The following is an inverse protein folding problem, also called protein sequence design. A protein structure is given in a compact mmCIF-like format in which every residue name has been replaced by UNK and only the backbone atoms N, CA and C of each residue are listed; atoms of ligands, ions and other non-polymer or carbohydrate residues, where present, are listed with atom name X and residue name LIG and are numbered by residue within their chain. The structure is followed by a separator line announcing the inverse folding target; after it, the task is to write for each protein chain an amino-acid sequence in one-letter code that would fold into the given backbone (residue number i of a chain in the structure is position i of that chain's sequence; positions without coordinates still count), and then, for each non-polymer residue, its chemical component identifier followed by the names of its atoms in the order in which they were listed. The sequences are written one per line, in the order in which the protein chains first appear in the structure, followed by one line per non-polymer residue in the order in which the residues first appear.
data_IF_748542313789
#
_entry.id   IF_748542313789
#
_cell.length_a   1.000
_cell.length_b   1.000
_cell.length_c   1.000
_cell.angle_alpha   90.00
_cell.angle_beta   90.00
_cell.angle_gamma   90.00
#
_symmetry.space_group_name_H-M   'P 1'
#
loop_
_entity.id
_entity.type
_entity.pdbx_description
1 polymer ?
#
# COMPACT_ATOMS: atom_id res chain seq x y z
N UNK A 1 -3.70 12.07 -10.26
CA UNK A 1 -3.83 12.47 -8.68
C UNK A 1 -2.95 12.71 -7.88
N UNK A 2 -2.89 14.19 -7.89
CA UNK A 2 -1.82 15.34 -7.37
C UNK A 2 -1.17 15.01 -5.78
N UNK A 3 0.10 14.24 -5.39
CA UNK A 3 0.43 14.15 -4.15
C UNK A 3 1.06 15.12 -3.97
N UNK A 4 0.65 16.14 -4.06
CA UNK A 4 1.40 17.18 -3.57
C UNK A 4 1.56 17.38 -1.81
N UNK A 5 2.33 17.70 -1.09
CA UNK A 5 2.77 17.93 0.61
C UNK A 5 1.26 19.33 1.07
N UNK A 6 1.01 18.84 1.60
CA UNK A 6 0.64 20.28 2.94
C UNK A 6 1.52 21.10 3.17
N UNK A 7 1.26 22.16 2.52
CA UNK A 7 2.22 23.55 3.14
C UNK A 7 2.14 23.81 4.60
N UNK A 8 2.78 24.53 5.49
CA UNK A 8 2.80 24.90 6.47
C UNK A 8 1.79 25.66 7.19
N UNK A 9 1.41 26.55 6.06
CA UNK A 9 0.26 27.40 5.65
C UNK A 9 -1.03 26.96 5.26
N UNK A 10 -1.48 25.55 4.74
CA UNK A 10 -2.62 24.72 4.82
C UNK A 10 -2.59 24.34 6.06
N UNK A 11 -1.63 23.68 6.61
CA UNK A 11 -2.01 22.80 7.77
C UNK A 11 -2.33 23.36 9.16
N UNK A 12 -1.78 24.60 8.91
CA UNK A 12 -2.37 25.64 10.20
C UNK A 12 -4.05 26.02 9.98
N UNK A 13 -4.10 26.12 8.80
CA UNK A 13 -5.46 26.90 7.87
C UNK A 13 -6.51 25.61 8.11
N UNK A 14 -6.17 24.67 7.93
CA UNK A 14 -6.69 23.27 8.19
C UNK A 14 -7.02 22.73 9.28
N UNK A 15 -6.25 22.80 10.42
CA UNK A 15 -6.20 22.75 11.83
C UNK A 15 -7.02 23.99 12.89
N UNK A 16 -7.15 25.44 12.22
CA UNK A 16 -7.90 26.30 12.91
C UNK A 16 -9.52 25.89 12.38
N UNK A 17 -9.34 25.93 11.24
CA UNK A 17 -11.17 25.46 10.83
C UNK A 17 -11.82 24.45 11.25
N UNK A 18 -10.82 23.40 11.39
CA UNK A 18 -11.45 21.99 11.87
C UNK A 18 -11.69 22.09 13.16
N UNK A 19 -10.73 23.16 14.25
CA UNK A 19 -11.23 23.29 15.70
C UNK A 19 -12.87 24.18 15.60
N UNK A 20 -13.00 25.04 14.62
CA UNK A 20 -13.96 26.27 14.32
C UNK A 20 -15.46 25.19 14.21
N UNK A 21 -15.03 23.92 13.92
CA UNK A 21 -15.87 23.18 13.85
C UNK A 21 -16.40 22.30 12.08
N UNK A 22 -15.66 22.90 10.93
CA UNK A 22 -15.86 23.01 9.90
C UNK A 22 -15.71 21.29 9.60
N UNK A 23 -17.01 20.99 8.38
CA UNK A 23 -16.94 19.63 7.87
C UNK A 23 -15.49 20.06 6.85
N UNK A 24 -15.10 18.41 6.98
CA UNK A 24 -13.97 18.21 5.77
C UNK A 24 -14.06 18.59 4.16
N UNK A 25 -15.00 18.19 3.86
CA UNK A 25 -15.55 18.67 2.69
C UNK A 25 -15.19 20.31 2.20
N UNK A 26 -15.92 21.33 3.17
CA UNK A 26 -15.86 22.74 3.09
C UNK A 26 -14.55 23.09 3.55
N UNK A 27 -13.33 22.69 4.32
CA UNK A 27 -12.25 22.53 4.66
C UNK A 27 -11.25 22.34 3.15
N UNK A 28 -11.56 21.45 2.59
CA UNK A 28 -11.14 20.73 1.54
C UNK A 28 -10.92 21.67 0.24
N UNK A 29 -12.57 22.22 -0.02
CA UNK A 29 -12.55 23.11 -0.94
C UNK A 29 -12.12 24.53 -1.01
N UNK A 30 -12.25 25.11 0.37
CA UNK A 30 -11.19 26.29 0.83
C UNK A 30 -9.89 25.98 0.51
N UNK A 31 -9.07 25.23 0.60
CA UNK A 31 -8.15 24.96 0.47
C UNK A 31 -6.98 24.78 -0.73
N UNK A 32 -8.06 24.10 -1.83
CA UNK A 32 -8.38 24.00 -3.23
C UNK A 32 -7.67 22.61 -3.32
N UNK A 33 -7.89 20.99 -2.42
CA UNK A 33 -7.34 20.08 -1.56
C UNK A 33 -8.67 18.93 -1.69
N UNK A 34 -8.43 17.57 -2.42
CA UNK A 34 -9.35 16.53 -2.03
C UNK A 34 -9.59 16.58 -0.80
N UNK A 35 -11.24 16.31 -0.26
CA UNK A 35 -11.32 15.65 1.02
C UNK A 35 -10.82 14.46 1.64
N UNK A 36 -10.21 13.56 0.30
CA UNK A 36 -9.70 12.19 0.82
C UNK A 36 -7.91 12.53 1.04
N UNK A 37 -7.58 13.67 0.53
CA UNK A 37 -6.29 14.31 1.09
C UNK A 37 -6.55 15.06 1.81
N UNK A 38 -7.19 15.43 2.98
CA UNK A 38 -7.32 16.41 3.88
C UNK A 38 -7.74 15.23 4.92
N UNK A 39 -8.14 14.20 4.77
CA UNK A 39 -9.13 13.29 5.41
C UNK A 39 -7.45 12.51 6.27
N UNK A 40 -6.58 12.29 5.08
CA UNK A 40 -4.84 11.49 4.83
C UNK A 40 -4.65 12.28 6.35
N UNK A 41 -3.86 14.06 5.84
CA UNK A 41 -3.51 14.63 6.59
C UNK A 41 -3.59 14.58 8.26
N UNK A 42 -5.45 14.79 8.26
CA UNK A 42 -5.43 14.56 9.79
C UNK A 42 -5.21 13.09 10.61
N UNK A 43 -5.40 12.29 9.70
CA UNK A 43 -5.04 11.12 10.52
C UNK A 43 -3.44 11.13 10.58
N UNK A 44 -2.52 11.53 10.27
CA UNK A 44 -1.25 11.98 9.72
C UNK A 44 -1.01 13.00 11.15
N UNK A 45 -1.64 13.81 11.38
CA UNK A 45 -1.90 14.51 12.16
C UNK A 45 -1.55 14.39 13.90
N UNK A 46 -3.38 13.12 14.11
CA UNK A 46 -3.14 12.58 15.51
C UNK A 46 -1.97 11.58 16.06
N UNK A 47 -1.55 10.79 14.62
CA UNK A 47 -0.45 10.60 14.92
C UNK A 47 0.65 11.15 15.81
N UNK A 48 0.82 12.54 15.21
CA UNK A 48 2.34 12.58 15.26
C UNK A 48 1.76 13.95 16.68
N UNK A 49 0.46 13.93 17.02
CA UNK A 49 -0.05 14.45 18.29
C UNK A 49 -0.23 13.39 19.79
N UNK A 50 0.12 12.05 18.96
CA UNK A 50 0.54 11.05 20.10
C UNK A 50 -0.84 10.77 20.75
N UNK A 51 -2.01 10.90 19.66
CA UNK A 51 -3.35 10.38 20.59
C UNK A 51 -3.89 9.06 19.65
N UNK A 52 -4.08 8.08 20.26
CA UNK A 52 -4.18 6.69 20.17
C UNK A 52 -5.07 6.03 19.15
N UNK A 53 -5.24 5.55 18.24
CA UNK A 53 -5.82 4.98 16.92
C UNK A 53 -7.36 5.52 17.25
N UNK A 54 -8.24 5.76 16.61
CA UNK A 54 -9.81 5.70 16.91
C UNK A 54 -10.46 4.40 16.92
N UNK A 55 -9.76 3.22 16.34
CA UNK A 55 -10.37 2.07 16.44
C UNK A 55 -9.17 0.81 16.97
N UNK A 56 -9.66 0.42 18.22
CA UNK A 56 -8.44 -0.42 18.62
C UNK A 56 -8.96 -1.97 17.92
N UNK A 57 -7.83 -2.07 17.63
CA UNK A 57 -8.06 -3.65 16.34
C UNK A 57 -7.92 -5.06 17.40
N UNK A 58 -9.56 -5.15 17.87
CA UNK A 58 -8.74 -6.71 18.42
C UNK A 58 -8.37 -8.32 17.48
N UNK A 59 -7.27 -8.50 18.11
CA UNK A 59 -6.49 -9.41 16.56
C UNK A 59 -7.51 -10.92 17.12
N UNK A 60 -7.47 -11.42 15.93
CA UNK A 60 -8.19 -12.88 16.18
C UNK A 60 -7.77 -14.01 16.17
N UNK A 61 -7.87 -14.86 17.22
CA UNK A 61 -7.62 -16.01 17.65
C UNK A 61 -7.37 -16.98 16.30
N UNK A 62 -7.02 -18.25 17.35
CA UNK A 62 -6.26 -18.84 16.64
C UNK A 62 -7.78 -20.22 16.66
N UNK A 63 -8.70 -20.08 17.34
CA UNK A 63 -9.87 -20.80 17.86
C UNK A 63 -11.33 -19.84 16.86
N UNK A 64 -10.99 -18.43 16.74
CA UNK A 64 -12.15 -17.39 16.12
C UNK A 64 -11.53 -18.06 14.30
N UNK A 65 -10.44 -18.28 13.78
CA UNK A 65 -10.19 -18.90 12.40
C UNK A 65 -11.08 -20.09 12.23
N UNK A 66 -10.76 -20.79 13.14
CA UNK A 66 -11.08 -22.65 12.58
C UNK A 66 -12.85 -22.13 12.84
N UNK A 67 -12.94 -21.63 13.50
CA UNK A 67 -14.99 -21.58 13.75
C UNK A 67 -15.12 -20.70 12.74
N UNK A 68 -14.05 -19.60 12.12
CA UNK A 68 -14.99 -19.07 10.71
C UNK A 68 -14.61 -19.81 9.50
N UNK A 69 -13.81 -20.67 9.41
CA UNK A 69 -13.13 -21.46 8.07
C UNK A 69 -14.66 -22.28 8.39
N UNK A 70 -14.55 -23.53 9.50
CA UNK A 70 -16.29 -24.39 9.63
C UNK A 70 -17.54 -23.73 9.06
N UNK A 71 -17.66 -22.59 9.43
CA UNK A 71 -18.83 -22.34 9.60
C UNK A 71 -19.23 -21.26 8.20
N UNK A 72 -17.76 -21.42 7.26
CA UNK A 72 -17.77 -20.65 5.89
C UNK A 72 -17.98 -21.61 5.05
N UNK A 73 -17.12 -23.32 5.71
CA UNK A 73 -17.90 -24.47 5.03
C UNK A 73 -19.16 -24.84 4.70
N UNK A 74 -19.57 -25.05 5.70
CA UNK A 74 -21.21 -25.01 6.17
C UNK A 74 -21.73 -24.32 5.50
N UNK A 75 -21.51 -23.15 4.71
CA UNK A 75 -22.28 -22.12 4.00
C UNK A 75 -23.22 -21.51 4.71
N UNK A 76 -22.82 -20.91 5.77
CA UNK A 76 -22.97 -19.67 6.83
C UNK A 76 -22.40 -18.31 6.22
N UNK A 77 -23.19 -17.40 6.56
CA UNK A 77 -22.94 -15.88 5.98
C UNK A 77 -22.18 -15.34 6.94
N UNK A 78 -21.54 -14.36 6.56
CA UNK A 78 -21.09 -13.73 7.32
C UNK A 78 -20.94 -12.99 8.04
N UNK A 79 -22.57 -12.47 8.22
CA UNK A 79 -23.52 -11.85 9.35
C UNK A 79 -24.20 -12.96 10.33
N UNK A 80 -24.40 -13.74 9.96
CA UNK A 80 -24.59 -15.18 11.08
C UNK A 80 -23.13 -15.35 12.05
N UNK A 81 -21.94 -15.47 11.65
CA UNK A 81 -20.81 -15.58 11.90
C UNK A 81 -20.64 -14.57 12.60
N UNK A 82 -20.27 -13.26 12.85
CA UNK A 82 -20.46 -12.10 13.04
C UNK A 82 -21.19 -11.89 14.35
N UNK A 83 -22.34 -12.33 14.51
CA UNK A 83 -23.35 -12.40 15.78
C UNK A 83 -22.76 -13.10 16.45
N UNK A 84 -21.71 -14.27 15.97
CA UNK A 84 -21.73 -15.41 16.74
C UNK A 84 -20.23 -14.97 17.09
N UNK A 85 -19.43 -14.12 16.56
CA UNK A 85 -17.86 -13.92 17.20
C UNK A 85 -18.07 -12.47 17.48
N UNK A 86 -18.79 -11.82 17.27
CA UNK A 86 -19.34 -10.50 17.72
C UNK A 86 -18.00 -10.05 16.72
N UNK A 87 -17.93 -9.98 15.81
CA UNK A 87 -16.97 -9.16 14.86
C UNK A 87 -17.95 -8.67 13.59
N UNK A 88 -17.47 -7.68 13.42
CA UNK A 88 -17.79 -7.03 12.23
C UNK A 88 -17.65 -7.39 10.69
N UNK A 89 -18.75 -7.80 9.67
CA UNK A 89 -18.96 -8.50 8.64
C UNK A 89 -17.83 -8.74 7.72
N UNK A 90 -17.05 -7.13 7.52
CA UNK A 90 -15.90 -6.67 6.63
C UNK A 90 -14.51 -7.22 6.81
N UNK A 91 -14.47 -7.31 8.60
CA UNK A 91 -13.34 -8.07 9.19
C UNK A 91 -13.34 -9.18 8.93
N UNK A 92 -14.36 -10.28 9.24
CA UNK A 92 -14.45 -11.74 8.66
C UNK A 92 -14.61 -12.12 7.19
N UNK A 93 -15.20 -11.24 6.46
CA UNK A 93 -14.47 -11.66 5.12
C UNK A 93 -12.92 -11.68 4.56
N UNK A 94 -12.38 -10.33 5.13
CA UNK A 94 -11.08 -9.85 5.07
C UNK A 94 -10.03 -10.91 5.62
N UNK A 95 -10.60 -11.19 6.72
CA UNK A 95 -9.75 -12.46 7.09
C UNK A 95 -10.01 -14.05 6.88
N UNK A 96 -11.06 -14.71 6.46
CA UNK A 96 -11.40 -15.79 5.59
C UNK A 96 -10.62 -15.83 4.32
N UNK A 97 -10.82 -14.41 3.99
CA UNK A 97 -10.15 -14.46 2.13
C UNK A 97 -8.38 -14.59 2.38
N UNK A 98 -7.81 -14.15 3.61
CA UNK A 98 -7.03 -14.12 3.96
C UNK A 98 -6.11 -15.68 4.52
N UNK A 99 -7.34 -16.47 5.19
CA UNK A 99 -7.16 -17.77 5.47
C UNK A 99 -7.48 -18.58 4.39
N UNK A 100 -8.03 -18.46 3.76
CA UNK A 100 -8.80 -19.49 2.39
C UNK A 100 -7.65 -19.36 0.97
N UNK A 101 -7.17 -18.00 0.70
CA UNK A 101 -6.62 -17.59 -0.48
C UNK A 101 -5.06 -18.03 -0.38
N UNK A 102 -3.94 -18.87 -1.24
CA UNK A 102 -2.71 -18.65 -0.60
C UNK A 102 -1.99 -17.32 -1.02
N UNK A 103 -1.13 -17.08 -0.10
CA UNK A 103 -0.47 -15.71 -0.08
C UNK A 103 -0.45 -15.38 -1.09
N UNK A 104 -0.13 -14.38 -2.27
CA UNK A 104 0.19 -14.41 -3.42
C UNK A 104 1.84 -14.30 -3.62
N UNK A 105 1.67 -15.13 -4.35
CA UNK A 105 3.27 -14.97 -4.91
C UNK A 105 4.25 -14.23 -5.09
N UNK A 106 4.35 -12.97 -4.52
CA UNK A 106 5.22 -12.03 -4.35
C UNK A 106 6.27 -12.58 -3.50
N UNK A 107 6.76 -13.47 -4.14
CA UNK A 107 8.09 -14.04 -3.82
C UNK A 107 9.44 -12.80 -3.31
N UNK A 108 9.18 -12.35 -1.99
CA UNK A 108 10.08 -11.04 -1.93
C UNK A 108 11.55 -11.11 -1.84
N UNK A 109 12.15 -12.41 -2.27
CA UNK A 109 13.39 -12.45 -2.39
C UNK A 109 13.50 -13.34 -4.14
N UNK A 110 14.63 -12.40 -4.68
CA UNK A 110 15.07 -12.79 -6.07
C UNK A 110 15.77 -13.55 -6.16
N UNK A 111 15.44 -14.83 -6.39
CA UNK A 111 16.31 -15.91 -6.79
C UNK A 111 17.63 -15.39 -7.79
N UNK A 112 18.76 -16.54 -8.00
CA UNK A 112 19.60 -16.16 -8.96
C UNK A 112 19.33 -16.60 -10.07
N UNK A 113 18.27 -18.01 -10.92
CA UNK A 113 17.44 -17.84 -11.48
C UNK A 113 16.95 -17.19 -12.26
N UNK A 114 16.21 -16.01 -11.25
CA UNK A 114 14.86 -15.31 -12.02
C UNK A 114 15.72 -13.99 -12.30
N UNK A 115 17.02 -14.01 -11.73
CA UNK A 115 17.82 -12.51 -11.99
C UNK A 115 18.42 -12.59 -13.04
N UNK A 116 19.37 -14.00 -13.54
CA UNK A 116 19.79 -14.62 -14.56
C UNK A 116 18.89 -14.65 -15.83
N UNK A 117 17.42 -14.72 -15.70
CA UNK A 117 16.38 -14.79 -16.94
C UNK A 117 15.96 -13.40 -17.08
N UNK A 118 15.84 -13.24 -15.72
CA UNK A 118 15.23 -11.33 -16.12
C UNK A 118 16.70 -10.67 -17.28
N UNK A 119 17.69 -10.49 -16.84
CA UNK A 119 18.93 -10.35 -17.31
C UNK A 119 18.78 -10.22 -19.16
N UNK A 120 18.79 -11.82 -19.45
CA UNK A 120 18.72 -12.79 -20.74
C UNK A 120 17.42 -12.11 -21.03
N UNK A 121 16.05 -12.33 -20.93
CA UNK A 121 15.00 -11.12 -21.68
C UNK A 121 15.39 -9.99 -21.66
N UNK A 122 15.91 -9.31 -21.20
CA UNK A 122 16.06 -7.65 -21.19
C UNK A 122 17.42 -7.73 -22.76
N UNK A 123 18.41 -8.59 -22.41
CA UNK A 123 19.31 -8.36 -23.70
C UNK A 123 18.68 -8.96 -24.50
N UNK A 124 17.45 -9.52 -24.35
CA UNK A 124 16.93 -9.86 -26.06
C UNK A 124 15.75 -8.66 -26.50
N UNK A 125 15.89 -8.11 -26.08
CA UNK A 125 14.87 -6.75 -26.12
C UNK A 125 13.35 -6.60 -25.74
N UNK A 126 13.11 -7.93 -25.10
CA UNK A 126 11.94 -8.14 -24.46
C UNK A 126 11.61 -6.83 -23.47
N UNK A 127 10.36 -6.86 -23.26
CA UNK A 127 9.48 -5.59 -22.98
C UNK A 127 9.30 -5.81 -21.13
N UNK A 128 9.58 -4.97 -20.53
CA UNK A 128 9.55 -5.08 -19.12
C UNK A 128 8.01 -5.70 -18.77
N UNK A 129 6.64 -5.23 -19.24
CA UNK A 129 5.43 -6.20 -18.85
C UNK A 129 4.91 -7.79 -19.38
N UNK A 130 5.98 -7.47 -20.47
CA UNK A 130 6.27 -9.15 -20.85
C UNK A 130 6.86 -10.35 -19.92
N UNK A 131 8.34 -9.53 -19.58
CA UNK A 131 9.59 -10.28 -18.36
C UNK A 131 8.72 -10.23 -16.97
N UNK A 132 7.61 -9.30 -16.41
CA UNK A 132 6.93 -9.51 -15.30
C UNK A 132 6.00 -10.37 -15.92
N UNK A 133 5.29 -11.10 -16.86
CA UNK A 133 4.11 -11.73 -16.78
C UNK A 133 4.99 -13.03 -16.68
N UNK A 134 5.92 -13.20 -17.56
CA UNK A 134 6.98 -14.39 -17.67
C UNK A 134 7.39 -15.17 -16.47
N UNK A 135 7.77 -14.24 -15.11
CA UNK A 135 8.83 -14.35 -14.10
C UNK A 135 7.37 -14.42 -13.37
N UNK A 136 5.64 -14.02 -13.43
CA UNK A 136 5.17 -14.00 -12.66
C UNK A 136 5.22 -13.02 -10.99
N UNK A 137 5.32 -11.51 -12.00
CA UNK A 137 6.02 -10.42 -10.99
C UNK A 137 5.28 -9.17 -11.33
N UNK A 138 5.09 -8.51 -10.47
CA UNK A 138 4.67 -7.11 -10.78
C UNK A 138 6.10 -6.34 -11.25
N UNK A 139 5.62 -5.73 -12.54
CA UNK A 139 6.38 -4.88 -13.73
C UNK A 139 7.44 -3.90 -12.63
N UNK A 140 6.33 -3.26 -12.08
CA UNK A 140 7.82 -2.51 -11.14
C UNK A 140 8.46 -2.87 -10.62
N UNK A 141 8.53 -4.41 -9.74
CA UNK A 141 9.20 -4.88 -9.12
C UNK A 141 10.43 -5.66 -9.85
N UNK A 142 9.91 -6.04 -11.19
CA UNK A 142 10.94 -6.28 -12.41
C UNK A 142 11.72 -5.06 -12.77
N UNK A 143 11.31 -4.16 -12.53
CA UNK A 143 12.18 -3.00 -13.15
C UNK A 143 12.82 -2.39 -12.00
N UNK A 144 12.54 -2.40 -10.87
CA UNK A 144 13.72 -2.53 -9.69
C UNK A 144 14.47 -2.90 -9.69
N UNK A 145 14.70 -4.59 -10.02
CA UNK A 145 15.24 -5.18 -9.66
C UNK A 145 16.57 -5.29 -10.87
N UNK A 146 16.06 -4.88 -12.01
CA UNK A 146 16.90 -4.88 -13.12
C UNK A 146 17.90 -3.46 -13.32
N UNK A 147 17.53 -2.39 -12.91
CA UNK A 147 17.82 -1.19 -12.66
C UNK A 147 18.93 -1.82 -11.97
N UNK A 148 18.59 -2.44 -10.73
CA UNK A 148 19.67 -2.04 -9.48
C UNK A 148 20.83 -3.53 -9.93
N UNK A 149 20.59 -3.72 -10.88
CA UNK A 149 21.33 -5.05 -11.35
C UNK A 149 22.15 -5.14 -12.27
N UNK A 150 21.38 -4.22 -13.21
CA UNK A 150 22.29 -3.30 -14.29
C UNK A 150 23.55 -2.81 -13.67
N UNK A 151 22.93 -1.63 -12.99
CA UNK A 151 23.84 -0.68 -11.91
C UNK A 151 25.08 -1.34 -11.43
N UNK A 152 24.92 -2.42 -10.71
CA UNK A 152 25.83 -3.37 -10.19
C UNK A 152 26.69 -3.91 -10.81
N UNK A 153 26.16 -3.99 -11.96
CA UNK A 153 27.17 -4.33 -13.08
C UNK A 153 28.15 -3.46 -14.25
N UNK A 154 27.81 -2.46 -14.13
CA UNK A 154 28.35 -1.19 -14.51
C UNK A 154 27.77 -0.79 -15.87
N UNK A 155 26.42 -1.20 -16.55
CA UNK A 155 25.97 -1.46 -17.36
C UNK A 155 24.73 0.01 -17.41
N UNK A 156 25.35 1.23 -17.93
CA UNK A 156 24.03 2.30 -17.90
C UNK A 156 23.43 2.10 -19.06
N UNK A 157 23.21 1.86 -19.72
CA UNK A 157 22.54 1.66 -21.09
C UNK A 157 21.23 1.74 -21.06
N UNK A 158 20.57 1.44 -20.16
CA UNK A 158 18.98 1.72 -20.42
C UNK A 158 18.85 3.24 -20.00
N UNK A 159 18.17 3.83 -21.16
CA UNK A 159 17.23 5.08 -21.22
C UNK A 159 16.83 5.02 -19.84
N UNK A 160 17.21 6.24 -19.17
CA UNK A 160 16.39 6.61 -17.60
C UNK A 160 15.21 7.68 -18.20
N UNK A 161 14.68 7.22 -18.92
CA UNK A 161 13.03 7.91 -19.47
C UNK A 161 12.12 7.59 -18.65
N UNK A 162 11.11 8.14 -18.04
CA UNK A 162 10.39 8.02 -16.55
C UNK A 162 10.79 8.26 -15.84
N UNK A 163 11.24 9.43 -15.35
CA UNK A 163 10.48 10.21 -14.08
C UNK A 163 11.28 9.80 -12.81
N UNK A 164 12.44 9.75 -12.53
CA UNK A 164 12.67 10.05 -11.46
C UNK A 164 12.00 10.96 -10.31
N UNK A 165 11.42 10.18 -9.40
CA UNK A 165 11.00 11.19 -8.24
C UNK A 165 12.26 10.96 -7.27
N UNK A 166 13.77 12.01 -7.51
CA UNK A 166 14.70 12.54 -6.91
C UNK A 166 13.93 13.25 -5.85
N UNK A 167 13.87 12.88 -4.67
CA UNK A 167 13.80 13.18 -3.39
C UNK A 167 14.85 12.36 -2.28
N UNK A 168 16.16 12.49 -2.58
CA UNK A 168 17.11 12.76 -1.15
C UNK A 168 17.45 14.50 -1.18
N UNK A 169 17.39 15.19 -0.17
CA UNK A 169 18.05 16.57 -0.31
C UNK A 169 19.29 15.98 1.00
N UNK A 170 20.53 16.20 0.24
CA UNK A 170 21.46 16.16 1.18
C UNK A 170 21.94 17.19 2.33
N UNK A 171 22.56 17.14 2.98
CA UNK A 171 22.82 18.49 3.86
C UNK A 171 23.50 19.28 3.88
N UNK A 172 23.30 20.86 3.14
CA UNK A 172 24.09 22.04 3.34
C UNK A 172 24.88 22.61 4.70
N UNK A 173 25.53 22.77 4.83
CA UNK A 173 26.40 23.43 5.78
C UNK A 173 25.98 24.31 6.88
#
# INVERSE_FOLDING_TARGET
MDSRPFSDLEKRTALRLKSEGWKHLAIATELGRTSAGLAGFFRRQRVADGRPPTRIVRPYTEDEDQILLELRKDGQTYREIGTLLGRDIGSLYSRHKLLSEPPPKTSSRWTAKEVDELIRQHDQGVGIKDIAAALGRRALSVKDKLLGTLARRGRTDVPLDYGTRNKRQGPHH
#
